data_IF_973437830725
#
_entry.id   IF_973437830725
#
_cell.length_a   1.000
_cell.length_b   1.000
_cell.length_c   1.000
_cell.angle_alpha   90.00
_cell.angle_beta   90.00
_cell.angle_gamma   90.00
#
_symmetry.space_group_name_H-M   'P 1'
#
loop_
_entity.id
_entity.type
_entity.pdbx_description
1 polymer ?
#
# COMPACT_ATOMS: atom_id res chain seq x y z
N UNK A 1 -29.54 -5.36 4.96
CA UNK A 1 -28.55 -4.25 6.30
C UNK A 1 -26.85 -4.64 6.31
N UNK A 2 -25.75 -4.42 5.21
CA UNK A 2 -24.41 -4.92 5.37
C UNK A 2 -23.87 -4.41 6.79
N UNK A 3 -23.86 -5.60 6.99
CA UNK A 3 -22.47 -5.06 8.21
C UNK A 3 -20.91 -5.21 8.02
N UNK A 4 -20.52 -3.75 8.11
CA UNK A 4 -18.87 -3.69 7.81
C UNK A 4 -18.28 -3.66 9.03
N UNK A 5 -17.33 -4.29 8.98
CA UNK A 5 -16.38 -4.20 10.11
C UNK A 5 -14.59 -4.27 9.73
N UNK A 6 -13.74 -3.27 10.27
CA UNK A 6 -12.53 -3.20 9.72
C UNK A 6 -11.71 -3.82 10.63
N UNK A 7 -10.79 -4.89 10.81
CA UNK A 7 -10.52 -5.94 12.01
C UNK A 7 -8.70 -5.24 11.32
N UNK A 8 -8.06 -5.51 12.47
CA UNK A 8 -6.37 -5.53 11.90
C UNK A 8 -6.13 -6.86 12.35
N UNK A 9 -5.26 -7.32 10.92
CA UNK A 9 -4.75 -8.68 11.28
C UNK A 9 -3.28 -8.81 12.29
N UNK A 10 -3.69 -10.08 12.76
CA UNK A 10 -2.22 -9.85 14.06
C UNK A 10 -2.16 -11.51 13.83
N UNK A 11 -0.76 -11.62 13.37
CA UNK A 11 0.29 -13.19 13.29
C UNK A 11 -0.51 -13.51 12.10
N UNK A 12 -0.66 -13.31 11.29
CA UNK A 12 -1.32 -13.99 10.06
C UNK A 12 -3.03 -14.33 10.59
N UNK A 13 -3.48 -14.07 11.76
CA UNK A 13 -5.09 -14.17 11.97
C UNK A 13 -5.87 -12.96 12.08
N UNK A 14 -7.30 -13.13 11.25
CA UNK A 14 -8.62 -12.32 11.10
C UNK A 14 -9.28 -13.12 12.33
N UNK A 15 -9.18 -12.27 13.88
CA UNK A 15 -10.19 -12.82 15.49
C UNK A 15 -11.91 -12.09 14.90
N UNK A 16 -12.64 -12.35 14.65
CA UNK A 16 -13.73 -11.02 14.53
C UNK A 16 -15.29 -11.86 15.26
N UNK A 17 -15.41 -11.49 16.91
CA UNK A 17 -16.68 -11.87 17.20
C UNK A 17 -18.02 -11.30 16.77
N UNK A 18 -18.39 -12.12 16.04
CA UNK A 18 -19.77 -12.13 15.62
C UNK A 18 -21.00 -11.86 16.26
N UNK A 19 -22.30 -11.16 16.61
CA UNK A 19 -22.74 -11.13 17.68
C UNK A 19 -23.62 -12.24 17.48
N UNK A 20 -24.11 -12.84 18.75
CA UNK A 20 -24.74 -14.32 18.61
C UNK A 20 -25.71 -14.27 18.08
N UNK A 21 -26.55 -12.84 18.46
CA UNK A 21 -27.78 -12.72 17.35
C UNK A 21 -27.90 -12.88 15.97
N UNK A 22 -27.11 -13.27 15.37
CA UNK A 22 -26.75 -13.27 13.58
C UNK A 22 -27.58 -14.82 13.18
N UNK A 23 -28.81 -15.49 13.99
CA UNK A 23 -29.27 -16.35 13.32
C UNK A 23 -30.03 -16.31 11.68
N UNK A 24 -29.05 -15.44 11.37
CA UNK A 24 -29.55 -15.58 10.14
C UNK A 24 -28.82 -14.76 8.60
N UNK A 25 -27.43 -14.85 9.45
CA UNK A 25 -26.51 -14.67 8.44
C UNK A 25 -25.75 -16.00 7.68
N UNK A 26 -26.63 -16.10 6.38
CA UNK A 26 -26.09 -17.45 5.37
C UNK A 26 -25.01 -17.22 4.74
N UNK A 27 -24.38 -16.22 5.06
CA UNK A 27 -22.99 -16.19 4.41
C UNK A 27 -22.06 -14.59 4.68
N UNK A 28 -20.79 -15.39 4.90
CA UNK A 28 -20.00 -13.78 5.06
C UNK A 28 -18.71 -13.64 3.56
N UNK A 29 -18.66 -12.47 3.61
CA UNK A 29 -17.48 -11.80 2.61
C UNK A 29 -16.66 -11.21 3.46
N UNK A 30 -15.26 -11.94 3.72
CA UNK A 30 -14.00 -11.26 3.68
C UNK A 30 -13.24 -10.32 2.82
N UNK A 31 -13.21 -9.47 2.82
CA UNK A 31 -11.93 -8.64 2.02
C UNK A 31 -10.99 -8.01 2.67
N UNK A 32 -9.83 -8.86 1.76
CA UNK A 32 -8.48 -8.48 2.27
C UNK A 32 -8.01 -7.13 1.93
N UNK A 33 -7.68 -6.04 2.18
CA UNK A 33 -6.80 -5.13 2.01
C UNK A 33 -5.16 -5.28 2.35
N UNK A 34 -4.19 -5.10 1.59
CA UNK A 34 -2.74 -5.12 2.03
C UNK A 34 -2.34 -3.42 2.53
N UNK A 35 -2.27 -3.44 3.73
CA UNK A 35 -2.14 -2.05 4.15
C UNK A 35 -1.17 -1.83 3.37
N UNK A 36 -1.10 0.03 2.86
CA UNK A 36 0.35 0.22 1.99
C UNK A 36 1.67 0.78 3.49
N UNK A 37 2.12 -0.17 2.95
CA UNK A 37 3.91 -0.30 3.52
C UNK A 37 4.18 0.91 3.12
N UNK A 38 4.80 1.30 4.19
CA UNK A 38 6.04 2.73 3.82
C UNK A 38 7.27 2.50 2.87
N UNK A 39 7.16 1.10 2.40
CA UNK A 39 7.84 0.81 1.39
C UNK A 39 7.05 0.73 -0.13
N UNK A 40 6.05 0.27 -0.16
CA UNK A 40 4.81 1.00 -1.14
C UNK A 40 4.86 2.16 -1.06
N UNK A 41 4.84 2.62 -0.38
CA UNK A 41 4.33 4.49 -0.83
C UNK A 41 5.74 4.86 -1.19
N UNK A 42 6.72 4.79 -0.44
CA UNK A 42 7.98 5.30 -1.72
C UNK A 42 8.33 4.98 -2.91
N UNK A 43 8.01 3.53 -3.08
CA UNK A 43 7.93 2.89 -4.57
C UNK A 43 7.16 3.72 -5.28
N UNK A 44 5.39 4.10 -5.08
CA UNK A 44 5.08 4.75 -5.92
C UNK A 44 5.31 6.18 -6.05
N UNK A 45 6.05 7.01 -4.92
CA UNK A 45 6.28 8.22 -5.07
C UNK A 45 7.43 8.21 -6.05
N UNK A 46 8.27 7.35 -6.22
CA UNK A 46 9.70 7.32 -6.95
C UNK A 46 9.07 6.80 -8.23
N UNK A 47 8.02 6.37 -8.26
CA UNK A 47 7.24 6.08 -10.13
C UNK A 47 6.65 7.33 -10.48
N UNK A 48 6.23 8.02 -9.47
CA UNK A 48 6.01 9.51 -10.17
C UNK A 48 6.76 10.35 -10.48
N UNK A 49 8.05 10.20 -9.62
CA UNK A 49 9.36 11.21 -9.41
C UNK A 49 10.07 10.84 -11.03
N UNK A 50 9.70 9.17 -11.18
CA UNK A 50 10.56 8.99 -12.94
C UNK A 50 9.70 9.52 -13.91
N UNK A 51 8.76 9.97 -13.31
CA UNK A 51 7.64 10.38 -15.17
C UNK A 51 8.10 12.48 -14.90
N UNK A 52 8.88 12.83 -13.99
CA UNK A 52 9.24 14.40 -14.09
C UNK A 52 10.28 14.55 -14.57
N UNK A 53 10.08 15.28 -15.90
CA UNK A 53 11.03 15.91 -16.43
C UNK A 53 12.20 16.59 -15.83
N UNK A 54 11.75 17.21 -14.51
CA UNK A 54 13.11 18.37 -14.17
C UNK A 54 13.46 17.27 -12.78
N UNK A 55 12.56 16.05 -12.57
CA UNK A 55 14.03 15.21 -11.51
C UNK A 55 14.80 14.86 -12.74
N UNK A 56 14.49 14.25 -13.71
CA UNK A 56 15.31 13.25 -14.59
C UNK A 56 16.22 14.50 -14.81
N UNK A 57 15.87 15.69 -15.41
CA UNK A 57 17.50 16.60 -15.52
C UNK A 57 18.45 16.61 -14.43
N UNK A 58 18.00 16.71 -13.47
CA UNK A 58 18.88 16.86 -11.84
C UNK A 58 19.25 15.57 -12.19
N UNK A 59 19.43 14.03 -12.40
CA UNK A 59 19.70 12.95 -12.51
C UNK A 59 20.88 12.49 -13.47
N UNK A 60 20.43 13.40 -14.38
CA UNK A 60 21.05 13.97 -15.81
C UNK A 60 22.41 14.75 -15.57
N UNK A 61 22.42 15.45 -14.92
CA UNK A 61 23.14 16.64 -14.51
C UNK A 61 24.22 15.69 -13.82
N UNK A 62 24.04 15.41 -12.37
CA UNK A 62 24.94 14.35 -11.70
C UNK A 62 25.52 13.58 -12.07
N UNK A 63 24.68 12.61 -13.19
CA UNK A 63 25.64 11.79 -13.67
C UNK A 63 26.95 12.53 -14.86
N UNK A 64 26.33 12.97 -15.78
CA UNK A 64 27.64 14.01 -16.31
C UNK A 64 28.79 14.14 -15.30
N UNK A 65 28.33 14.80 -13.83
CA UNK A 65 29.55 15.71 -13.41
C UNK A 65 30.38 14.46 -12.96
N UNK A 66 29.64 13.77 -12.35
CA UNK A 66 30.52 12.36 -12.25
C UNK A 66 31.51 11.88 -13.29
N UNK A 67 31.14 11.49 -14.72
CA UNK A 67 32.29 11.06 -15.58
C UNK A 67 32.66 11.91 -15.90
N UNK A 68 32.70 13.46 -15.91
CA UNK A 68 33.87 14.64 -16.51
C UNK A 68 35.02 14.60 -14.86
N UNK A 69 34.68 14.37 -13.63
CA UNK A 69 35.19 14.60 -12.99
C UNK A 69 36.17 13.21 -12.56
N UNK A 70 35.85 11.96 -13.54
CA UNK A 70 36.87 10.71 -13.70
C UNK A 70 38.06 10.71 -14.14
#
# INVERSE_FOLDING_TARGET
MTFEKTCEISNNELRSNFPKNSGQLKKIRVIVEEAETERSKKNQLLKKASSDPLFNSDIEETTMDKIIHK
#
